data_IF_523161876844
#
_entry.id   IF_523161876844
#
_cell.length_a   1.000
_cell.length_b   1.000
_cell.length_c   1.000
_cell.angle_alpha   90.00
_cell.angle_beta   90.00
_cell.angle_gamma   90.00
#
_symmetry.space_group_name_H-M   'P 1'
#
loop_
_entity.id
_entity.type
_entity.pdbx_description
1 polymer ?
#
# COMPACT_ATOMS: atom_id res chain seq x y z
N UNK A 1 8.28 -3.84 -42.30
CA UNK A 1 7.25 -3.29 -41.66
C UNK A 1 7.07 -4.56 -40.12
N UNK A 2 7.12 -3.89 -39.22
CA UNK A 2 6.87 -4.05 -38.00
C UNK A 2 5.14 -4.78 -37.80
N UNK A 3 4.82 -5.47 -37.09
CA UNK A 3 3.47 -5.72 -36.96
C UNK A 3 2.79 -4.44 -35.70
N UNK A 4 3.42 -3.72 -34.75
CA UNK A 4 3.47 -2.58 -34.34
C UNK A 4 3.36 -1.80 -35.18
N UNK A 5 4.20 -1.12 -36.91
CA UNK A 5 4.03 0.01 -37.35
C UNK A 5 2.80 -0.85 -37.87
N UNK A 6 1.78 -1.50 -38.33
CA UNK A 6 0.25 -1.84 -39.14
C UNK A 6 -0.47 -1.74 -37.62
N UNK A 7 -0.02 -2.47 -36.63
CA UNK A 7 -1.55 -1.39 -35.07
C UNK A 7 -1.34 -0.01 -34.72
N UNK A 8 -0.27 0.64 -35.37
CA UNK A 8 -0.14 2.17 -35.28
C UNK A 8 -1.04 3.04 -36.56
N UNK A 9 -1.26 1.95 -37.51
CA UNK A 9 -1.97 3.00 -38.97
C UNK A 9 -3.82 2.31 -38.71
N UNK A 10 -3.78 2.19 -37.48
CA UNK A 10 -5.70 2.02 -37.34
C UNK A 10 -5.97 3.17 -36.49
N UNK A 11 -6.87 3.84 -36.91
CA UNK A 11 -7.54 4.68 -35.92
C UNK A 11 -8.27 4.08 -34.41
N UNK A 12 -7.59 4.90 -33.90
CA UNK A 12 -8.61 4.34 -31.96
C UNK A 12 -9.67 3.60 -31.89
N UNK A 13 -10.93 3.77 -32.44
CA UNK A 13 -11.49 3.35 -32.19
C UNK A 13 -12.66 2.25 -32.73
N UNK A 14 -11.59 1.68 -33.14
CA UNK A 14 -12.11 -0.08 -33.35
C UNK A 14 -11.07 -0.95 -32.51
N UNK A 15 -11.71 -1.16 -31.38
CA UNK A 15 -10.84 -1.86 -30.49
C UNK A 15 -11.10 -3.61 -30.73
N UNK A 16 -12.57 -4.15 -31.15
CA UNK A 16 -12.54 -5.26 -31.81
C UNK A 16 -11.38 -5.93 -33.28
N UNK A 17 -11.42 -4.97 -33.87
CA UNK A 17 -9.74 -5.13 -34.69
C UNK A 17 -8.64 -5.35 -34.08
N UNK A 18 -8.06 -4.25 -33.23
CA UNK A 18 -7.10 -4.95 -32.34
C UNK A 18 -6.89 -5.91 -31.86
N UNK A 19 -8.05 -6.48 -31.04
CA UNK A 19 -7.97 -7.95 -30.60
C UNK A 19 -7.97 -8.70 -31.49
N UNK A 20 -9.17 -9.00 -32.80
CA UNK A 20 -8.27 -9.34 -33.96
C UNK A 20 -7.22 -10.02 -34.55
N UNK A 21 -6.43 -8.81 -34.62
CA UNK A 21 -5.08 -8.54 -34.94
C UNK A 21 -3.80 -9.42 -33.84
N UNK A 22 -4.39 -9.13 -32.75
CA UNK A 22 -3.26 -9.57 -32.06
C UNK A 22 -3.30 -11.16 -31.16
N UNK A 23 -4.66 -11.49 -31.52
CA UNK A 23 -4.52 -12.76 -31.40
C UNK A 23 -4.35 -13.56 -32.41
N UNK A 24 -4.03 -13.50 -33.94
CA UNK A 24 -3.42 -14.09 -34.72
C UNK A 24 -1.61 -13.83 -34.56
N UNK A 25 -1.17 -15.13 -34.82
CA UNK A 25 0.64 -14.69 -34.79
C UNK A 25 1.07 -14.29 -36.30
N UNK A 26 1.99 -13.57 -36.90
CA UNK A 26 2.38 -12.59 -38.07
C UNK A 26 2.78 -14.11 -38.88
N UNK A 27 2.18 -13.78 -40.15
CA UNK A 27 3.27 -15.08 -41.23
C UNK A 27 3.79 -14.21 -42.73
N UNK A 28 4.69 -14.31 -42.73
CA UNK A 28 5.79 -15.09 -42.13
C UNK A 28 6.34 -14.89 -40.64
N UNK A 29 6.89 -16.05 -39.69
CA UNK A 29 6.85 -15.52 -37.80
C UNK A 29 8.51 -16.01 -38.53
N UNK A 30 9.10 -14.75 -37.82
CA UNK A 30 10.88 -15.14 -37.43
C UNK A 30 11.06 -15.05 -36.75
N UNK A 31 11.10 -16.44 -36.08
CA UNK A 31 11.10 -16.74 -34.59
C UNK A 31 12.72 -16.30 -34.28
N UNK A 32 13.44 -16.82 -35.22
CA UNK A 32 15.17 -16.63 -34.67
C UNK A 32 14.98 -15.27 -34.49
N UNK A 33 14.65 -14.32 -35.21
CA UNK A 33 14.90 -12.83 -35.24
C UNK A 33 14.34 -12.01 -33.62
N UNK A 34 13.05 -13.06 -33.57
CA UNK A 34 12.02 -12.82 -32.01
C UNK A 34 13.01 -12.86 -30.81
N UNK A 35 13.44 -13.93 -31.21
CA UNK A 35 14.02 -14.63 -29.83
C UNK A 35 15.15 -13.66 -29.54
N UNK A 36 16.11 -13.41 -30.52
CA UNK A 36 17.28 -12.21 -30.91
C UNK A 36 17.03 -10.95 -30.00
N UNK A 37 16.26 -10.48 -30.45
CA UNK A 37 15.40 -8.71 -30.26
C UNK A 37 15.20 -9.23 -28.51
N UNK A 38 14.15 -10.12 -28.41
CA UNK A 38 13.78 -9.94 -26.56
C UNK A 38 14.98 -10.78 -26.09
N UNK A 39 15.66 -11.33 -26.14
CA UNK A 39 17.13 -11.56 -25.71
C UNK A 39 17.78 -9.95 -25.32
N UNK A 40 18.01 -9.52 -25.98
CA UNK A 40 18.64 -8.10 -26.41
C UNK A 40 17.75 -7.25 -25.39
N UNK A 41 16.63 -6.96 -25.26
CA UNK A 41 15.96 -6.29 -24.81
C UNK A 41 15.46 -6.10 -22.77
N UNK A 42 15.34 -8.27 -23.11
CA UNK A 42 15.67 -8.53 -21.49
C UNK A 42 17.34 -8.21 -20.58
N UNK A 43 18.39 -8.01 -22.37
CA UNK A 43 19.38 -7.45 -21.24
C UNK A 43 19.63 -5.82 -20.86
N UNK A 44 19.06 -6.09 -21.96
CA UNK A 44 19.10 -4.30 -21.89
C UNK A 44 18.23 -3.04 -20.74
N UNK A 45 16.96 -4.15 -20.67
CA UNK A 45 16.32 -4.13 -19.57
C UNK A 45 15.41 -4.85 -17.97
N UNK A 46 16.52 -5.43 -17.40
CA UNK A 46 16.46 -6.36 -16.68
C UNK A 46 15.15 -5.83 -15.67
N UNK A 47 14.95 -6.65 -15.26
CA UNK A 47 13.57 -6.48 -13.87
C UNK A 47 13.74 -5.57 -12.88
N UNK A 48 15.52 -5.75 -12.64
CA UNK A 48 15.92 -4.95 -11.39
C UNK A 48 16.01 -2.99 -11.68
N UNK A 49 15.77 -2.77 -13.25
CA UNK A 49 15.95 -1.50 -13.06
C UNK A 49 14.42 -0.75 -13.01
N UNK A 50 13.32 -2.00 -12.71
CA UNK A 50 11.99 -1.19 -12.88
C UNK A 50 11.64 -0.19 -11.12
N UNK A 51 11.44 0.64 -11.73
CA UNK A 51 11.17 1.87 -10.52
C UNK A 51 10.38 1.33 -9.47
N UNK A 52 10.41 2.01 -8.22
CA UNK A 52 9.28 1.55 -7.23
C UNK A 52 10.04 0.51 -6.47
N UNK A 53 11.38 0.40 -6.89
CA UNK A 53 11.61 -1.58 -6.09
C UNK A 53 10.08 -2.16 -6.68
N UNK A 54 9.82 -1.96 -7.40
CA UNK A 54 8.96 -2.96 -8.22
C UNK A 54 9.01 -4.35 -7.73
N UNK A 55 10.43 -4.98 -8.53
CA UNK A 55 11.10 -5.99 -8.62
C UNK A 55 11.17 -6.27 -7.41
N UNK A 56 11.49 -5.87 -6.11
CA UNK A 56 11.90 -6.47 -5.13
C UNK A 56 10.12 -6.82 -4.34
N UNK A 57 9.27 -5.97 -4.62
CA UNK A 57 7.92 -6.35 -4.44
C UNK A 57 7.15 -7.52 -4.83
N UNK A 58 8.02 -8.22 -5.93
CA UNK A 58 7.34 -9.75 -6.52
C UNK A 58 8.07 -10.56 -5.16
N UNK A 59 6.63 -11.49 -5.57
CA UNK A 59 7.35 -12.69 -4.13
C UNK A 59 8.32 -13.55 -4.72
N UNK A 60 9.46 -13.97 -3.98
CA UNK A 60 10.87 -14.74 -4.11
C UNK A 60 10.55 -16.49 -4.79
N UNK A 61 9.41 -16.49 -4.30
CA UNK A 61 8.37 -17.62 -4.57
C UNK A 61 7.68 -17.13 -5.78
N UNK A 62 7.68 -16.79 -6.61
CA UNK A 62 6.60 -16.13 -7.63
C UNK A 62 7.51 -17.16 -8.68
N UNK A 63 7.23 -17.06 -10.25
CA UNK A 63 7.54 -17.78 -11.23
C UNK A 63 8.41 -17.28 -11.76
N UNK A 64 7.97 -15.53 -11.83
CA UNK A 64 8.71 -14.65 -12.45
C UNK A 64 10.21 -15.05 -11.56
N UNK A 65 10.60 -15.36 -10.30
CA UNK A 65 12.14 -15.26 -9.64
C UNK A 65 12.61 -16.75 -9.88
N UNK A 66 11.32 -17.40 -9.71
CA UNK A 66 12.00 -19.25 -9.90
C UNK A 66 12.60 -19.34 -11.32
N UNK A 67 12.41 -18.55 -12.06
CA UNK A 67 12.75 -19.40 -13.74
C UNK A 67 13.78 -18.38 -14.71
N UNK A 68 14.20 -17.77 -13.84
CA UNK A 68 15.07 -16.69 -14.06
C UNK A 68 16.41 -17.43 -14.44
N UNK A 69 16.69 -18.40 -13.97
CA UNK A 69 17.84 -19.21 -14.12
C UNK A 69 17.51 -20.44 -15.18
N UNK A 70 17.76 -20.39 -16.61
CA UNK A 70 17.95 -21.85 -17.06
C UNK A 70 18.00 -23.45 -16.95
N UNK A 71 19.26 -23.07 -15.95
CA UNK A 71 20.20 -24.03 -15.58
C UNK A 71 19.29 -24.65 -14.04
N UNK A 72 18.88 -23.85 -13.16
CA UNK A 72 17.81 -24.15 -12.20
C UNK A 72 16.96 -24.50 -12.52
N UNK A 73 16.14 -23.73 -13.24
CA UNK A 73 14.93 -23.98 -13.95
C UNK A 73 14.84 -25.82 -14.61
N UNK A 74 15.94 -26.06 -15.40
CA UNK A 74 15.95 -27.39 -16.00
C UNK A 74 16.22 -28.69 -14.82
N UNK A 75 16.90 -27.96 -13.84
CA UNK A 75 16.85 -29.28 -12.79
C UNK A 75 15.59 -28.75 -11.87
N UNK A 76 14.40 -28.31 -11.85
CA UNK A 76 13.36 -28.22 -11.11
C UNK A 76 12.26 -29.27 -11.45
N UNK A 77 11.82 -30.08 -10.56
CA UNK A 77 11.11 -30.91 -10.15
C UNK A 77 9.42 -30.58 -10.01
N UNK A 78 8.54 -31.38 -10.40
CA UNK A 78 7.30 -30.86 -10.42
C UNK A 78 6.85 -30.70 -8.80
N UNK A 79 7.39 -31.44 -7.85
CA UNK A 79 7.28 -31.16 -6.43
C UNK A 79 7.67 -29.94 -5.74
N UNK A 80 9.34 -29.55 -7.09
CA UNK A 80 9.27 -27.87 -6.22
C UNK A 80 8.40 -27.05 -6.41
N UNK A 81 8.52 -27.38 -7.71
CA UNK A 81 7.54 -26.58 -8.50
C UNK A 81 6.31 -26.16 -7.39
N UNK A 82 5.26 -27.40 -7.26
CA UNK A 82 4.27 -27.56 -6.14
C UNK A 82 4.05 -26.62 -4.87
N UNK A 83 5.62 -26.74 -4.39
CA UNK A 83 6.11 -26.50 -2.94
C UNK A 83 6.15 -24.98 -2.86
N UNK A 84 6.91 -24.32 -4.04
CA UNK A 84 6.90 -23.08 -4.31
C UNK A 84 5.66 -22.49 -4.23
N UNK A 85 5.16 -22.80 -4.89
CA UNK A 85 3.51 -22.71 -5.52
C UNK A 85 2.79 -22.55 -4.10
N UNK A 86 2.70 -23.74 -3.67
CA UNK A 86 2.54 -23.79 -1.94
C UNK A 86 2.64 -22.51 -1.05
N UNK A 87 4.23 -22.17 -1.13
CA UNK A 87 4.86 -20.97 -0.28
C UNK A 87 4.16 -19.79 -0.75
N UNK A 88 3.94 -19.35 -2.38
CA UNK A 88 3.18 -18.34 -3.04
C UNK A 88 2.13 -18.02 -2.47
N UNK A 89 1.35 -19.17 -2.86
CA UNK A 89 -0.32 -18.81 -2.06
C UNK A 89 -0.45 -18.65 -0.64
N UNK A 90 0.36 -19.08 0.15
CA UNK A 90 0.46 -19.15 1.94
C UNK A 90 0.55 -17.38 1.84
N UNK A 91 1.79 -16.81 1.26
CA UNK A 91 1.85 -15.79 0.96
C UNK A 91 0.97 -14.90 1.24
N UNK A 92 0.29 -15.15 -0.12
CA UNK A 92 -0.76 -14.07 -0.77
C UNK A 92 -2.39 -14.28 0.14
N UNK A 93 -2.46 -14.97 0.84
CA UNK A 93 -2.96 -15.41 2.15
C UNK A 93 -3.16 -14.37 2.94
N UNK A 94 -1.48 -14.57 3.28
CA UNK A 94 -1.13 -13.71 4.85
C UNK A 94 -1.23 -12.11 4.66
N UNK A 95 -0.83 -11.91 2.92
CA UNK A 95 -1.07 -10.63 2.75
C UNK A 95 -2.43 -9.77 2.71
N UNK A 96 -3.61 -10.54 2.43
CA UNK A 96 -5.23 -10.30 1.83
C UNK A 96 -5.70 -10.08 3.64
N UNK A 97 -5.44 -11.40 4.65
CA UNK A 97 -5.68 -10.54 5.86
C UNK A 97 -5.31 -9.78 6.42
N UNK A 98 -4.19 -9.34 6.66
CA UNK A 98 -3.09 -8.22 6.94
C UNK A 98 -4.10 -6.95 6.07
N UNK A 99 -4.25 -7.61 4.95
CA UNK A 99 -4.65 -5.91 4.01
C UNK A 99 -6.43 -5.72 4.58
N UNK A 100 -6.96 -6.91 4.82
CA UNK A 100 -8.45 -6.96 5.50
C UNK A 100 -8.83 -6.13 6.87
N UNK A 101 -7.67 -6.85 7.54
CA UNK A 101 -7.33 -6.45 9.28
C UNK A 101 -6.71 -4.39 8.81
N UNK A 102 -6.10 -4.25 8.14
CA UNK A 102 -5.36 -2.59 8.47
C UNK A 102 -6.55 -2.06 7.76
N UNK A 103 -7.81 -2.35 6.66
CA UNK A 103 -8.59 -1.52 6.05
C UNK A 103 -9.73 -1.31 7.69
N UNK A 104 -10.24 -2.48 8.36
CA UNK A 104 -11.07 -2.80 9.58
C UNK A 104 -10.57 -1.44 10.45
N UNK A 105 -8.94 -1.51 11.11
CA UNK A 105 -8.46 -0.72 11.98
C UNK A 105 -8.33 0.34 10.99
N UNK A 106 -8.15 0.96 10.54
CA UNK A 106 -8.09 2.19 9.54
C UNK A 106 -9.73 2.58 10.20
N UNK A 107 -10.71 2.14 9.30
CA UNK A 107 -12.34 2.61 9.86
C UNK A 107 -12.73 2.39 11.20
N UNK A 108 -12.54 1.98 11.87
CA UNK A 108 -12.44 1.92 13.92
C UNK A 108 -11.40 3.31 14.02
N UNK A 109 -10.23 3.17 13.78
CA UNK A 109 -9.22 4.25 14.03
C UNK A 109 -10.03 5.71 13.77
N UNK A 110 -10.74 5.97 12.18
CA UNK A 110 -11.50 7.06 11.61
C UNK A 110 -12.32 7.52 12.51
N UNK A 111 -13.13 6.23 12.90
CA UNK A 111 -14.57 6.59 13.72
C UNK A 111 -14.30 7.04 15.10
N UNK A 112 -13.30 6.45 15.56
CA UNK A 112 -12.94 6.70 17.19
C UNK A 112 -11.61 7.68 17.34
N UNK A 113 -11.32 8.27 16.43
CA UNK A 113 -10.25 9.49 16.69
C UNK A 113 -11.11 10.82 17.79
N UNK A 114 -11.98 11.33 16.86
CA UNK A 114 -12.66 12.89 18.17
C UNK A 114 -13.25 11.84 19.52
N UNK A 115 -13.76 10.33 20.02
CA UNK A 115 -13.78 10.32 21.42
C UNK A 115 -12.51 10.56 21.96
N UNK A 116 -11.51 9.80 21.69
CA UNK A 116 -9.90 9.38 21.99
C UNK A 116 -9.50 10.98 22.68
N UNK A 117 -9.31 11.97 21.54
CA UNK A 117 -9.00 13.27 21.93
C UNK A 117 -9.12 13.90 22.77
N UNK A 118 -11.11 13.60 23.46
CA UNK A 118 -11.39 14.09 24.88
C UNK A 118 -10.59 13.01 25.65
N UNK A 119 -10.86 12.31 25.92
CA UNK A 119 -10.48 11.38 26.86
C UNK A 119 -8.66 11.57 27.07
N UNK A 120 -7.82 11.64 26.30
CA UNK A 120 -6.35 12.15 26.36
C UNK A 120 -5.99 13.12 27.06
N UNK A 121 -6.71 14.12 26.59
CA UNK A 121 -7.47 15.54 27.38
C UNK A 121 -7.36 14.98 29.17
N UNK A 122 -8.70 14.93 29.08
CA UNK A 122 -8.68 14.63 30.52
C UNK A 122 -8.06 13.73 31.34
N UNK A 123 -7.28 12.56 30.79
CA UNK A 123 -6.25 12.22 31.77
C UNK A 123 -5.15 13.47 31.60
N UNK A 124 -4.68 13.66 30.60
CA UNK A 124 -3.56 14.83 31.16
C UNK A 124 -4.09 15.89 32.27
N UNK A 125 -4.97 16.25 31.84
CA UNK A 125 -5.33 16.92 32.96
C UNK A 125 -5.32 16.86 34.35
N UNK A 126 -6.13 15.65 34.33
CA UNK A 126 -6.23 14.61 35.59
C UNK A 126 -4.75 14.69 35.99
N UNK A 127 -3.56 13.43 35.26
CA UNK A 127 -2.40 13.87 35.95
C UNK A 127 -1.78 14.83 36.25
N UNK A 128 -1.46 16.09 35.44
CA UNK A 128 -0.83 17.43 35.67
C UNK A 128 -1.96 18.19 37.39
N UNK A 129 -3.12 17.68 37.23
CA UNK A 129 -3.81 18.32 38.86
C UNK A 129 -3.31 17.84 39.91
N UNK A 130 -3.32 16.03 40.10
CA UNK A 130 -2.03 14.94 40.60
C UNK A 130 -1.04 15.70 41.10
N UNK A 131 -0.29 15.65 39.92
CA UNK A 131 1.35 16.51 40.22
C UNK A 131 1.49 17.76 40.73
N UNK A 132 0.98 18.78 40.80
CA UNK A 132 0.59 20.11 41.36
C UNK A 132 -0.22 19.83 42.57
N UNK A 133 -0.95 19.43 42.58
CA UNK A 133 -1.35 18.93 43.84
C UNK A 133 -0.33 18.18 45.11
N UNK A 134 0.46 17.63 44.51
CA UNK A 134 1.50 16.90 45.32
C UNK A 134 3.00 17.76 45.48
N UNK A 135 3.23 18.74 44.62
CA UNK A 135 4.37 19.94 44.64
C UNK A 135 3.14 20.94 45.18
N UNK A 136 3.90 20.63 46.67
CA UNK A 136 3.29 21.83 47.94
C UNK A 136 3.63 23.39 47.63
N UNK A 137 2.75 23.90 46.62
CA UNK A 137 2.25 25.69 46.91
C UNK A 137 0.55 25.58 46.75
N UNK A 138 -0.10 25.37 48.17
CA UNK A 138 -1.17 26.05 48.27
C UNK A 138 -1.79 27.46 47.64
N UNK A 139 -1.59 27.83 46.14
CA UNK A 139 -2.65 28.66 46.16
C UNK A 139 -4.37 28.35 45.46
N UNK A 140 -5.39 28.65 46.44
CA UNK A 140 -6.90 27.95 46.14
C UNK A 140 -7.04 28.29 45.28
N UNK A 141 -7.47 27.30 44.11
CA UNK A 141 -8.23 27.35 43.18
C UNK A 141 -9.72 26.49 43.60
N UNK A 142 -10.04 26.55 44.57
CA UNK A 142 -11.50 26.56 45.35
C UNK A 142 -11.97 27.76 44.90
N UNK A 143 -11.73 28.75 44.49
CA UNK A 143 -12.70 30.05 44.38
C UNK A 143 -13.76 29.68 43.38
N UNK A 144 -15.06 29.55 43.43
CA UNK A 144 -16.41 29.70 42.45
C UNK A 144 -15.46 30.28 41.37
N UNK A 145 -14.97 31.56 41.11
CA UNK A 145 -14.59 32.15 39.90
C UNK A 145 -13.68 31.29 39.37
N UNK A 146 -12.56 30.92 39.79
CA UNK A 146 -11.65 30.13 38.80
C UNK A 146 -12.26 28.68 38.69
N UNK A 147 -12.92 28.22 38.91
CA UNK A 147 -13.53 27.36 38.28
C UNK A 147 -15.13 27.40 37.01
N UNK A 148 -15.42 28.65 37.04
CA UNK A 148 -15.85 29.03 36.20
C UNK A 148 -14.92 29.46 34.74
N UNK A 149 -14.03 30.25 35.17
CA UNK A 149 -12.98 30.85 34.45
C UNK A 149 -12.31 29.38 33.42
N UNK A 150 -12.13 28.33 34.69
CA UNK A 150 -11.67 27.10 33.87
C UNK A 150 -12.40 26.85 33.11
N UNK A 151 -13.80 26.51 33.28
CA UNK A 151 -14.54 25.69 32.36
C UNK A 151 -14.82 26.67 30.71
N UNK A 152 -14.82 27.92 30.65
CA UNK A 152 -15.35 28.76 29.87
C UNK A 152 -14.10 28.51 28.86
N UNK A 153 -12.40 28.87 29.95
CA UNK A 153 -11.27 28.46 28.53
C UNK A 153 -11.43 27.23 27.56
N UNK A 154 -12.05 25.76 28.88
CA UNK A 154 -12.25 24.53 28.08
C UNK A 154 -13.06 24.53 27.25
N UNK A 155 -14.36 25.38 27.58
CA UNK A 155 -15.67 25.63 26.28
C UNK A 155 -14.64 26.23 25.03
N UNK A 156 -14.01 27.34 25.26
CA UNK A 156 -13.28 27.76 24.12
C UNK A 156 -12.46 26.68 23.49
N UNK A 157 -11.42 26.09 24.15
CA UNK A 157 -10.80 25.49 23.68
C UNK A 157 -11.52 24.37 22.59
N UNK A 158 -12.00 23.63 23.28
CA UNK A 158 -13.19 22.62 22.10
C UNK A 158 -13.99 23.62 21.44
N UNK A 159 -14.81 24.70 21.16
CA UNK A 159 -15.15 25.37 20.28
C UNK A 159 -14.20 25.85 19.76
N UNK A 160 -13.01 25.91 19.84
CA UNK A 160 -11.88 26.45 18.99
C UNK A 160 -11.66 25.11 17.31
N UNK A 161 -11.20 23.76 18.57
CA UNK A 161 -10.65 22.83 18.06
C UNK A 161 -11.63 22.20 17.32
N UNK A 162 -13.03 22.76 17.34
CA UNK A 162 -14.45 21.88 16.24
C UNK A 162 -14.47 22.91 15.34
N UNK A 163 -14.14 23.95 14.88
CA UNK A 163 -14.15 24.93 14.11
C UNK A 163 -13.01 24.64 13.36
N UNK A 164 -11.40 24.36 13.80
CA UNK A 164 -10.33 23.80 12.75
C UNK A 164 -10.35 22.68 12.12
N UNK A 165 -11.65 21.76 11.91
CA UNK A 165 -11.68 20.85 11.54
C UNK A 165 -13.19 20.80 10.44
N UNK A 166 -13.00 21.81 9.80
CA UNK A 166 -14.39 22.18 8.83
C UNK A 166 -13.58 22.73 7.49
N UNK A 167 -11.92 22.83 7.50
CA UNK A 167 -11.62 22.66 6.07
C UNK A 167 -11.02 21.77 5.39
#
# INVERSE_FOLDING_TARGET
>A
MTRKDELLEYESDDEDMMYAILSKLPKPLDIESLIKRTTLLFAQHPPETLPFSAWRKVSSYSVLKTTRDPDELAKQTLADGEHLHAKHAAQIQRQETIQKMTAHSRLLAYRYRKPVGAFTVAIVVGILSLWMGRSGNGTSILSPAALVDARDKLLWVINRAWTGLRL
#
